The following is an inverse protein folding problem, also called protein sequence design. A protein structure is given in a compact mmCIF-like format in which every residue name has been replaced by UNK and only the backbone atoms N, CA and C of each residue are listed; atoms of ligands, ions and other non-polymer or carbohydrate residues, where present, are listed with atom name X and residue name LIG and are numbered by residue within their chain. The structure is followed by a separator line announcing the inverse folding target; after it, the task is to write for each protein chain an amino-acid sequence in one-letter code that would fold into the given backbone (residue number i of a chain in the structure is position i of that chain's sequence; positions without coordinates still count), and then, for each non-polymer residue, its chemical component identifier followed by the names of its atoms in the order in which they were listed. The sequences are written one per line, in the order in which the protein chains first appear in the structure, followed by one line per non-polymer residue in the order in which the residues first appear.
data_IF_423062856906
#
_entry.id   IF_423062856906
#
_cell.length_a   1.000
_cell.length_b   1.000
_cell.length_c   1.000
_cell.angle_alpha   90.00
_cell.angle_beta   90.00
_cell.angle_gamma   90.00
#
_symmetry.space_group_name_H-M   'P 1'
#
loop_
_entity.id
_entity.type
_entity.pdbx_description
1 polymer ?
#
# COMPACT_ATOMS: atom_id res chain seq x y z
N UNK A 1 28.57 13.28 -9.66
CA UNK A 1 27.81 11.97 -9.03
C UNK A 1 26.61 12.24 -10.29
N UNK A 2 26.36 11.39 -10.69
CA UNK A 2 24.88 11.32 -11.78
C UNK A 2 23.48 11.67 -10.94
N UNK A 3 22.93 12.61 -11.06
CA UNK A 3 21.87 12.48 -10.30
C UNK A 3 20.33 11.56 -11.37
N UNK A 4 20.78 10.86 -11.89
CA UNK A 4 19.98 10.22 -12.75
C UNK A 4 19.78 8.78 -12.06
N UNK A 5 18.14 8.31 -12.44
CA UNK A 5 17.73 6.51 -12.37
C UNK A 5 18.04 6.39 -13.43
N UNK A 6 18.13 4.92 -13.80
CA UNK A 6 17.40 4.19 -15.00
C UNK A 6 15.89 3.93 -15.25
N UNK A 7 15.64 4.73 -16.08
CA UNK A 7 13.89 5.02 -16.29
C UNK A 7 13.44 3.48 -16.38
N UNK A 8 13.80 2.53 -16.29
CA UNK A 8 12.94 1.34 -16.39
C UNK A 8 12.34 1.11 -14.98
N UNK A 9 13.54 1.58 -13.92
CA UNK A 9 13.55 1.22 -12.72
C UNK A 9 12.62 2.38 -11.97
N UNK A 10 12.74 3.77 -12.51
CA UNK A 10 11.66 4.40 -11.99
C UNK A 10 10.67 4.51 -12.54
N UNK A 11 10.51 4.23 -13.95
CA UNK A 11 9.08 3.72 -14.08
C UNK A 11 8.07 2.56 -13.55
N UNK A 12 9.02 1.80 -12.99
CA UNK A 12 8.61 0.17 -12.20
C UNK A 12 8.13 1.02 -10.69
N UNK A 13 9.16 1.34 -10.02
CA UNK A 13 8.68 2.24 -8.93
C UNK A 13 7.81 3.36 -8.40
N UNK A 14 7.34 3.85 -9.34
CA UNK A 14 6.43 4.38 -9.81
C UNK A 14 5.10 4.09 -9.82
N UNK A 15 4.47 3.12 -11.11
CA UNK A 15 3.92 1.54 -11.23
C UNK A 15 3.72 1.06 -10.12
N UNK A 16 4.58 0.66 -9.34
CA UNK A 16 4.13 0.01 -7.66
C UNK A 16 3.96 0.68 -6.48
N UNK A 17 4.22 2.11 -6.20
CA UNK A 17 4.02 2.61 -5.53
C UNK A 17 2.20 2.79 -5.83
N UNK A 18 1.84 3.59 -7.16
CA UNK A 18 0.88 3.46 -7.63
C UNK A 18 -0.17 2.39 -7.42
N UNK A 19 0.14 1.40 -7.26
CA UNK A 19 -0.05 0.20 -7.36
C UNK A 19 -0.56 -0.11 -6.01
N UNK A 20 0.55 0.20 -4.72
CA UNK A 20 0.14 0.12 -3.67
C UNK A 20 -1.26 1.26 -2.60
N UNK A 21 -0.79 2.95 -3.92
CA UNK A 21 -1.86 3.50 -3.22
C UNK A 21 -3.40 3.50 -3.78
N UNK A 22 -3.36 2.69 -4.78
CA UNK A 22 -4.58 2.31 -5.37
C UNK A 22 -5.25 0.97 -4.33
N UNK A 23 -4.78 -0.31 -4.23
CA UNK A 23 -4.87 -1.03 -3.40
C UNK A 23 -5.43 -0.53 -1.98
N UNK A 24 -4.53 0.57 -1.41
CA UNK A 24 -4.88 0.79 0.16
C UNK A 24 -6.31 1.90 0.14
N UNK A 25 -6.54 2.58 -1.39
CA UNK A 25 -7.86 3.51 -1.63
C UNK A 25 -9.23 2.63 -1.88
N UNK A 26 -8.66 1.29 -2.41
CA UNK A 26 -10.06 0.40 -2.48
C UNK A 26 -10.66 -0.30 -1.74
N UNK A 27 -9.58 -0.70 -0.19
CA UNK A 27 -9.63 -1.19 0.66
C UNK A 27 -10.04 -0.33 1.79
N UNK A 28 -10.50 1.09 1.56
CA UNK A 28 -11.03 1.94 2.43
C UNK A 28 -12.48 2.45 1.63
N UNK A 29 -12.89 2.24 0.77
CA UNK A 29 -13.59 2.47 0.14
C UNK A 29 -14.75 1.22 -1.14
N UNK A 30 -14.15 0.45 -1.36
CA UNK A 30 -14.93 -0.06 -2.44
C UNK A 30 -14.66 -1.74 -1.98
N UNK A 31 -14.14 -1.75 -0.61
CA UNK A 31 -14.25 -3.51 -0.93
C UNK A 31 -13.34 -4.18 -1.29
N UNK A 32 -11.77 -3.99 -1.09
CA UNK A 32 -10.59 -4.67 -2.00
C UNK A 32 -10.81 -6.01 -1.94
N UNK A 33 -11.00 -7.16 -3.26
CA UNK A 33 -10.61 -8.38 -3.05
C UNK A 33 -9.88 -9.08 -3.06
N UNK A 34 -9.58 -10.51 -2.52
CA UNK A 34 -8.05 -11.15 -2.27
C UNK A 34 -7.43 -10.99 -3.76
N UNK A 35 -8.83 -11.23 -4.53
CA UNK A 35 -8.19 -11.34 -6.09
C UNK A 35 -8.47 -11.06 -7.09
N UNK A 36 -7.74 -10.74 -8.57
CA UNK A 36 -9.20 -9.83 -9.00
C UNK A 36 -8.50 -8.52 -9.70
N UNK A 37 -9.01 -7.37 -10.26
CA UNK A 37 -8.19 -6.70 -10.40
C UNK A 37 -9.06 -5.13 -9.64
N UNK A 38 -7.80 -4.46 -9.24
CA UNK A 38 -8.14 -3.48 -8.03
C UNK A 38 -9.65 -2.43 -8.22
N UNK A 39 -10.49 -2.16 -7.87
CA UNK A 39 -11.49 -1.42 -7.70
C UNK A 39 -11.36 -0.05 -7.86
N UNK A 40 -11.63 0.71 -8.61
CA UNK A 40 -11.43 2.09 -8.47
C UNK A 40 -10.13 2.56 -8.83
N UNK A 41 -8.95 1.51 -9.56
CA UNK A 41 -8.05 1.92 -9.88
C UNK A 41 -7.51 3.12 -10.80
N UNK A 42 -8.69 3.25 -11.96
CA UNK A 42 -8.35 4.22 -13.31
C UNK A 42 -9.44 5.81 -12.24
N UNK A 43 -9.94 5.46 -11.02
CA UNK A 43 -10.38 6.87 -10.36
C UNK A 43 -9.45 7.90 -9.46
N UNK A 44 -8.55 7.20 -9.18
CA UNK A 44 -7.27 7.79 -8.45
C UNK A 44 -6.14 7.72 -9.48
N UNK A 45 -5.50 7.93 -10.48
CA UNK A 45 -4.24 7.99 -10.77
C UNK A 45 -3.54 9.02 -10.41
N UNK A 46 -1.78 8.53 -9.49
CA UNK A 46 -0.94 9.14 -9.21
C UNK A 46 -0.82 9.90 -10.72
N UNK A 47 -0.43 10.90 -11.14
CA UNK A 47 0.06 11.65 -11.95
C UNK A 47 1.45 12.12 -11.37
N UNK A 48 2.61 11.86 -12.33
CA UNK A 48 3.44 12.08 -12.00
C UNK A 48 4.22 13.83 -12.73
N UNK A 49 4.23 14.89 -11.71
CA UNK A 49 3.90 16.16 -12.14
C UNK A 49 4.80 16.94 -12.22
N UNK A 50 6.31 16.47 -11.36
CA UNK A 50 7.80 16.73 -11.44
C UNK A 50 8.73 15.84 -11.11
N UNK A 51 10.08 16.50 -10.96
CA UNK A 51 10.70 15.35 -10.45
C UNK A 51 11.43 16.48 -8.76
N UNK A 52 11.47 15.83 -7.88
CA UNK A 52 12.07 16.45 -6.61
C UNK A 52 13.50 16.68 -6.86
N UNK A 53 14.32 17.83 -6.44
CA UNK A 53 15.34 18.38 -7.00
C UNK A 53 16.21 17.78 -5.52
N UNK A 54 17.72 17.64 -5.44
CA UNK A 54 18.72 17.03 -4.49
C UNK A 54 19.18 15.22 -4.61
N UNK A 55 17.96 14.64 -4.22
CA UNK A 55 18.42 13.39 -4.56
C UNK A 55 16.93 13.12 -5.78
N UNK A 56 16.97 11.77 -7.00
CA UNK A 56 15.78 11.23 -7.60
C UNK A 56 14.47 11.26 -6.57
N UNK A 57 13.37 11.73 -7.29
CA UNK A 57 12.61 11.58 -7.09
C UNK A 57 11.30 12.04 -7.51
N UNK A 58 10.32 11.42 -7.80
CA UNK A 58 8.83 11.87 -8.71
C UNK A 58 8.00 12.78 -7.58
N UNK A 59 7.50 13.88 -7.99
CA UNK A 59 5.98 14.39 -7.35
C UNK A 59 4.83 13.80 -8.30
N UNK A 60 4.34 14.01 -7.20
CA UNK A 60 3.09 12.76 -7.39
C UNK A 60 1.58 13.71 -7.17
N UNK A 61 1.10 13.86 -8.23
CA UNK A 61 -0.46 14.31 -7.56
C UNK A 61 -1.36 13.54 -7.76
N UNK A 62 -2.67 13.93 -7.31
CA UNK A 62 -3.85 13.47 -7.48
C UNK A 62 -4.47 14.45 -8.73
N UNK A 63 -5.11 14.03 -9.68
CA UNK A 63 -5.93 14.35 -10.69
C UNK A 63 -7.12 15.53 -9.88
N UNK A 64 -7.47 16.85 -10.04
CA UNK A 64 -8.23 17.86 -9.65
C UNK A 64 -9.40 16.85 -9.24
N UNK A 65 -9.97 16.55 -7.97
CA UNK A 65 -11.47 16.20 -7.91
C UNK A 65 -12.38 17.26 -9.11
N UNK A 66 -13.47 17.15 -9.42
CA UNK A 66 -14.54 17.86 -10.10
C UNK A 66 -15.12 18.51 -8.67
N UNK A 67 -15.25 19.85 -8.89
CA UNK A 67 -15.56 20.79 -7.80
C UNK A 67 -17.07 20.04 -7.51
N UNK A 68 -17.34 19.66 -5.82
CA UNK A 68 -18.52 18.79 -5.56
C UNK A 68 -18.02 17.43 -4.55
N UNK A 69 -16.85 17.18 -5.06
CA UNK A 69 -16.99 15.69 -4.59
C UNK A 69 -15.58 15.20 -3.28
N UNK A 70 -16.01 16.11 -2.33
CA UNK A 70 -14.94 16.03 -1.20
C UNK A 70 -14.92 14.64 -0.43
N UNK A 71 -15.06 13.84 -0.99
CA UNK A 71 -15.03 12.66 -0.08
C UNK A 71 -13.72 11.93 -0.69
N UNK A 72 -13.38 12.09 -1.92
CA UNK A 72 -12.31 11.56 -2.72
C UNK A 72 -11.42 11.80 -2.46
N UNK A 73 -10.90 13.29 -2.29
CA UNK A 73 -9.56 13.82 -1.55
C UNK A 73 -9.64 13.22 -0.58
N UNK A 74 -10.58 13.37 0.63
CA UNK A 74 -10.12 13.04 1.92
C UNK A 74 -9.63 11.40 1.93
N UNK A 75 -10.00 10.38 1.42
CA UNK A 75 -9.87 9.11 1.17
C UNK A 75 -8.17 8.95 0.33
N UNK A 76 -7.95 9.70 -0.14
CA UNK A 76 -7.13 9.79 -0.97
C UNK A 76 -5.72 10.20 0.06
N UNK A 77 -5.73 10.99 0.57
CA UNK A 77 -5.13 11.86 1.81
C UNK A 77 -5.03 10.60 2.99
N UNK A 78 -6.27 9.89 3.18
CA UNK A 78 -5.95 8.58 4.11
C UNK A 78 -5.15 7.51 3.40
N UNK A 79 -5.63 7.37 2.48
CA UNK A 79 -4.69 5.98 1.89
C UNK A 79 -3.13 6.33 1.89
N UNK A 80 -2.95 7.67 1.45
CA UNK A 80 -1.60 8.07 1.24
C UNK A 80 -0.93 7.82 2.93
N UNK A 81 -1.76 8.64 3.77
CA UNK A 81 -1.65 8.75 5.57
C UNK A 81 -1.24 7.00 5.68
N UNK A 82 -1.91 6.43 5.51
CA UNK A 82 -2.06 4.57 5.86
C UNK A 82 -0.57 3.64 5.13
N UNK A 83 -0.73 4.18 4.47
CA UNK A 83 1.11 4.19 3.29
C UNK A 83 2.12 4.43 4.39
N UNK A 84 2.23 5.61 4.21
CA UNK A 84 3.06 6.76 5.11
C UNK A 84 3.57 5.58 6.49
N UNK A 85 2.07 5.46 7.12
CA UNK A 85 2.13 4.80 8.50
C UNK A 85 3.25 3.74 8.63
N UNK A 86 2.90 2.47 7.64
CA UNK A 86 2.73 1.24 7.71
C UNK A 86 4.50 1.21 6.99
N UNK A 87 5.16 2.20 6.54
CA UNK A 87 6.56 2.75 6.17
C UNK A 87 7.07 2.73 7.32
N UNK A 88 6.52 3.80 7.78
CA UNK A 88 7.16 4.26 8.91
C UNK A 88 7.25 2.75 10.50
N UNK A 89 5.93 2.61 10.35
CA UNK A 89 5.49 1.23 11.44
C UNK A 89 6.93 0.01 11.20
N UNK A 90 6.80 -0.01 10.14
CA UNK A 90 8.10 -1.39 9.55
C UNK A 90 9.57 -1.03 10.06
N UNK A 91 9.69 0.29 9.51
CA UNK A 91 11.03 0.35 9.59
C UNK A 91 11.53 1.11 11.73
N UNK A 92 10.57 1.35 12.09
CA UNK A 92 10.97 2.10 12.99
C UNK A 92 9.94 1.60 14.62
N UNK A 93 8.84 1.01 14.30
CA UNK A 93 8.24 -0.07 15.39
C UNK A 93 8.86 -1.01 15.49
N UNK A 94 7.92 -1.74 16.68
CA UNK A 94 7.72 -2.85 17.52
C UNK A 94 7.31 -4.23 16.74
N UNK A 95 7.19 -5.12 17.16
CA UNK A 95 6.76 -6.24 15.65
C UNK A 95 5.34 -6.19 16.03
N UNK A 96 4.76 -5.78 17.56
CA UNK A 96 3.17 -5.53 18.22
C UNK A 96 2.85 -4.98 17.17
N UNK A 97 3.61 -3.36 16.95
CA UNK A 97 2.96 -2.29 16.43
C UNK A 97 2.90 -2.78 15.01
N UNK A 98 3.74 -3.39 14.49
CA UNK A 98 3.60 -3.64 12.92
C UNK A 98 2.37 -4.70 12.67
N UNK A 99 2.16 -5.47 13.37
CA UNK A 99 1.20 -6.51 13.30
C UNK A 99 -0.15 -5.94 13.42
N UNK A 100 -0.34 -5.36 14.40
CA UNK A 100 -1.54 -4.19 15.08
C UNK A 100 -1.82 -3.32 13.71
N UNK A 101 -0.91 -2.62 12.88
CA UNK A 101 -1.72 -1.81 11.67
C UNK A 101 -2.00 -3.08 10.64
N UNK A 102 -1.03 -4.24 10.32
CA UNK A 102 -1.30 -4.77 9.51
C UNK A 102 -2.72 -5.28 9.52
N UNK A 103 -2.95 -5.75 10.39
CA UNK A 103 -4.09 -6.09 11.02
C UNK A 103 -5.59 -5.20 10.75
N UNK A 104 -5.21 -4.06 10.35
CA UNK A 104 -6.12 -3.35 10.37
C UNK A 104 -6.29 -2.58 8.85
N UNK A 105 -5.58 -3.40 7.74
CA UNK A 105 -4.98 -2.97 6.86
C UNK A 105 -5.39 -3.94 5.69
N UNK A 106 -5.95 -4.07 4.39
CA UNK A 106 -6.66 -5.12 3.91
C UNK A 106 -5.18 -6.16 3.73
N UNK A 107 -5.17 -7.15 3.90
CA UNK A 107 -3.63 -8.58 3.18
C UNK A 107 -3.37 -8.14 1.88
N UNK A 108 -4.06 -8.15 0.73
CA UNK A 108 -3.41 -7.65 -0.30
C UNK A 108 -2.91 -5.76 -0.44
N UNK A 109 -3.72 -4.92 -0.13
CA UNK A 109 -2.72 -3.75 -0.01
C UNK A 109 -1.61 -3.47 0.88
N UNK A 110 -1.29 -4.53 2.05
CA UNK A 110 0.07 -4.94 2.50
C UNK A 110 0.91 -5.31 1.46
N UNK A 111 0.42 -6.26 0.65
CA UNK A 111 1.24 -6.84 -0.15
C UNK A 111 1.63 -6.09 -1.25
N UNK A 112 0.52 -4.99 -1.34
CA UNK A 112 1.15 -4.22 -2.75
C UNK A 112 2.22 -2.63 -2.22
N UNK A 113 2.27 -2.83 -0.86
CA UNK A 113 3.42 -2.03 -0.90
C UNK A 113 4.53 -2.94 -0.12
N UNK A 114 4.46 -3.90 0.09
CA UNK A 114 5.45 -5.21 0.46
C UNK A 114 6.38 -5.20 -1.25
N UNK A 115 5.44 -5.03 -2.28
CA UNK A 115 5.99 -5.49 -3.86
C UNK A 115 6.87 -4.11 -3.85
N UNK A 116 6.24 -2.96 -3.32
CA UNK A 116 7.42 -1.64 -4.03
C UNK A 116 8.54 -2.00 -3.24
N UNK A 117 8.38 -2.09 -2.10
CA UNK A 117 9.69 -2.38 -1.15
C UNK A 117 10.55 -3.00 -1.60
N UNK A 118 10.10 -4.34 -1.89
CA UNK A 118 10.89 -5.50 -2.34
C UNK A 118 11.39 -5.09 -4.25
N UNK A 119 10.88 -4.22 -4.96
CA UNK A 119 11.43 -3.80 -5.86
C UNK A 119 12.32 -2.28 -5.54
N UNK A 120 12.52 -1.85 -4.57
CA UNK A 120 13.41 -1.06 -4.50
C UNK A 120 14.66 -1.60 -3.50
N UNK A 121 14.70 -2.87 -2.67
CA UNK A 121 15.48 -3.59 -2.40
C UNK A 121 16.57 -4.00 -3.44
N UNK A 122 15.59 -5.10 -4.43
CA UNK A 122 16.28 -5.45 -5.75
C UNK A 122 17.34 -4.36 -6.41
N UNK A 123 17.13 -3.78 -6.28
CA UNK A 123 18.08 -2.30 -7.18
C UNK A 123 18.92 -1.91 -5.71
N UNK A 124 19.20 -2.14 -4.58
CA UNK A 124 19.74 -1.64 -3.79
C UNK A 124 19.35 0.20 -3.16
N UNK A 125 17.87 0.19 -3.43
CA UNK A 125 17.82 1.61 -3.08
C UNK A 125 16.92 1.42 -1.67
N UNK A 126 17.12 3.11 -1.50
CA UNK A 126 15.72 3.34 -0.25
C UNK A 126 15.06 4.48 -0.48
N UNK A 127 13.68 5.18 -0.39
CA UNK A 127 13.35 5.99 -1.06
C UNK A 127 12.83 7.18 0.78
N UNK A 128 12.64 7.99 0.64
CA UNK A 128 11.66 8.59 1.41
C UNK A 128 10.13 9.62 0.98
N UNK A 129 9.14 9.54 1.49
CA UNK A 129 8.02 10.19 0.85
C UNK A 129 7.50 11.42 2.16
N UNK A 130 7.21 12.40 1.14
CA UNK A 130 6.57 13.58 1.93
C UNK A 130 4.76 13.72 1.08
N UNK A 131 4.30 13.70 1.87
CA UNK A 131 2.94 13.92 2.10
C UNK A 131 2.21 15.06 2.87
N UNK A 132 1.87 16.09 2.61
CA UNK A 132 1.58 17.84 3.78
C UNK A 132 1.80 17.53 4.22
N UNK A 133 1.81 17.40 5.50
CA UNK A 133 2.73 17.90 6.47
C UNK A 133 3.47 16.51 7.13
N UNK A 134 3.61 15.70 5.94
CA UNK A 134 3.87 14.34 7.23
C UNK A 134 4.97 14.03 6.13
N UNK A 135 6.34 13.06 6.74
CA UNK A 135 7.32 13.02 6.06
C UNK A 135 7.76 11.72 6.86
N UNK A 136 7.99 10.54 5.63
CA UNK A 136 9.18 9.81 6.59
C UNK A 136 10.50 9.34 5.39
N UNK A 137 11.39 9.00 5.28
CA UNK A 137 12.44 8.72 5.22
C UNK A 137 13.09 7.12 5.51
N UNK A 138 13.25 6.61 4.78
CA UNK A 138 14.65 5.67 5.21
C UNK A 138 15.82 6.09 5.72
N UNK A 139 16.68 5.76 6.54
CA UNK A 139 17.94 5.89 7.37
C UNK A 139 18.78 5.40 6.22
N UNK A 140 18.74 4.17 5.39
CA UNK A 140 19.64 3.33 5.11
C UNK A 140 18.73 2.01 4.40
N UNK A 141 19.60 1.61 3.54
CA UNK A 141 19.43 0.39 2.56
C UNK A 141 19.16 -0.46 3.61
N UNK A 142 20.18 -1.29 4.76
CA UNK A 142 19.54 -1.87 5.95
C UNK A 142 18.21 -2.09 6.46
N UNK A 143 17.60 -0.65 6.63
CA UNK A 143 16.63 -1.08 7.00
C UNK A 143 15.24 -0.60 6.28
N UNK A 144 15.32 -0.57 5.25
CA UNK A 144 14.38 -1.25 4.16
C UNK A 144 14.23 -2.05 3.57
N UNK A 145 15.27 -2.91 3.83
CA UNK A 145 15.24 -4.33 3.70
C UNK A 145 14.81 -4.94 5.14
N UNK A 146 14.92 -4.50 6.16
CA UNK A 146 14.36 -5.26 7.36
C UNK A 146 13.19 -4.50 7.46
N UNK A 147 12.59 -3.95 6.76
CA UNK A 147 10.85 -3.24 6.55
C UNK A 147 10.46 -4.22 5.48
N UNK A 148 10.87 -4.32 4.49
CA UNK A 148 10.53 -5.23 3.60
C UNK A 148 10.17 -6.69 4.00
N UNK A 149 11.16 -7.73 5.07
CA UNK A 149 11.03 -9.10 5.32
C UNK A 149 10.24 -8.75 6.71
N UNK A 150 9.58 -7.81 7.36
CA UNK A 150 8.71 -7.40 8.02
C UNK A 150 7.40 -7.36 7.48
N UNK A 151 7.13 -7.25 6.34
CA UNK A 151 5.99 -7.02 5.36
C UNK A 151 5.62 -7.96 4.43
N UNK A 152 6.44 -9.39 4.71
CA UNK A 152 6.20 -10.73 4.23
C UNK A 152 5.04 -11.20 4.15
N UNK A 153 4.77 -11.92 3.42
CA UNK A 153 3.40 -12.62 3.59
C UNK A 153 3.41 -13.76 4.61
N UNK A 154 4.32 -14.26 5.31
CA UNK A 154 4.85 -15.02 5.64
C UNK A 154 4.83 -14.55 7.64
N UNK A 155 4.77 -13.39 7.74
CA UNK A 155 4.75 -12.47 8.40
C UNK A 155 3.40 -12.21 8.84
N UNK A 156 2.54 -11.84 7.57
CA UNK A 156 0.84 -11.25 7.48
C UNK A 156 0.18 -12.88 8.53
N UNK A 157 -0.02 -13.16 9.31
CA UNK A 157 -0.57 -13.88 10.11
C UNK A 157 -2.42 -13.94 9.71
N UNK A 158 -2.30 -14.76 8.60
CA UNK A 158 -3.54 -14.68 8.53
C UNK A 158 -4.58 -16.00 9.67
N UNK A 159 -4.59 -15.28 11.01
CA UNK A 159 -5.87 -16.14 12.00
C UNK A 159 -6.89 -17.27 11.15
N UNK A 160 -6.46 -18.37 11.43
CA UNK A 160 -7.14 -19.42 10.56
C UNK A 160 -8.16 -19.64 11.80
N UNK A 161 -8.72 -18.75 12.20
CA UNK A 161 -10.32 -19.36 13.21
C UNK A 161 -11.08 -20.45 12.78
N UNK A 162 -10.75 -21.45 13.63
CA UNK A 162 -11.30 -22.70 13.82
C UNK A 162 -12.69 -22.50 14.40
N UNK A 163 -13.94 -22.20 13.58
CA UNK A 163 -15.50 -22.36 13.86
C UNK A 163 -15.72 -23.68 13.52
N UNK A 164 -16.20 -24.08 14.96
CA UNK A 164 -16.73 -25.43 15.23
C UNK A 164 -18.64 -25.22 14.68
N UNK A 165 -19.31 -25.45 14.32
CA UNK A 165 -20.36 -25.54 13.80
C UNK A 165 -21.13 -26.68 12.60
N UNK A 166 -22.27 -26.80 12.81
CA UNK A 166 -22.99 -27.63 11.86
C UNK A 166 -23.32 -27.03 10.33
N UNK A 167 -23.22 -27.47 9.29
CA UNK A 167 -23.75 -26.80 7.98
C UNK A 167 -24.74 -26.81 8.04
N UNK A 168 -25.97 -25.76 7.80
CA UNK A 168 -27.16 -25.78 7.20
C UNK A 168 -27.85 -26.05 6.41
N UNK A 169 -26.58 -25.66 4.92
CA UNK A 169 -27.12 -25.55 3.95
C UNK A 169 -26.71 -24.39 2.87
N UNK A 170 -26.31 -24.75 1.39
CA UNK A 170 -26.30 -23.70 0.56
C UNK A 170 -27.50 -22.65 -0.15
N UNK A 171 -27.17 -21.65 -0.17
CA UNK A 171 -28.16 -20.54 -0.61
C UNK A 171 -27.17 -20.30 -2.13
N UNK A 172 -28.34 -21.29 -2.71
CA UNK A 172 -27.64 -21.05 -4.57
C UNK A 172 -27.96 -19.68 -4.94
N UNK A 173 -28.72 -18.70 -4.45
CA UNK A 173 -28.83 -17.58 -5.36
C UNK A 173 -27.58 -16.44 -5.05
N UNK A 174 -27.25 -16.87 -3.61
CA UNK A 174 -25.80 -15.93 -3.16
C UNK A 174 -24.51 -16.34 -3.38
N UNK A 175 -24.15 -17.67 -3.65
CA UNK A 175 -22.75 -18.52 -3.27
C UNK A 175 -22.22 -18.02 -1.77
N UNK A 176 -23.08 -18.31 -1.44
CA UNK A 176 -22.89 -18.20 0.53
C UNK A 176 -23.48 -19.19 0.92
N UNK A 177 -23.11 -20.09 2.16
CA UNK A 177 -23.58 -21.22 2.92
C UNK A 177 -23.71 -20.78 4.25
N UNK A 178 -24.59 -21.27 4.72
CA UNK A 178 -24.94 -20.99 6.31
C UNK A 178 -24.33 -22.15 6.99
N UNK A 179 -23.40 -21.32 8.31
CA UNK A 179 -23.03 -22.13 8.93
C UNK A 179 -23.48 -21.70 10.46
N UNK A 180 -24.00 -22.60 11.91
CA UNK A 180 -24.44 -22.20 12.76
C UNK A 180 -23.34 -22.87 13.93
#
# INVERSE_FOLDING_TARGET
GSHGIAAEFGGKAAGALSDAFAAVAAALSEGLQAMGPIPGRDKHPLLITGTAMGSFGFEFELPAAEPGLFPESEKASEAMAKIEALLRLAAEGSDDAVAEVIEEVHPRAVRKVHDFLELLVQQQAWCGLEFGERSFRYADFEQIKASCERLKDSNIHESVEAFRGQFQGVLPTGRTFEFR
#
